data_IF_506675360060
#
_entry.id   IF_506675360060
#
_cell.length_a   1.000
_cell.length_b   1.000
_cell.length_c   1.000
_cell.angle_alpha   90.00
_cell.angle_beta   90.00
_cell.angle_gamma   90.00
#
_symmetry.space_group_name_H-M   'P 1'
#
loop_
_entity.id
_entity.type
_entity.pdbx_description
1 polymer ?
#
# COMPACT_ATOMS: atom_id res chain seq x y z
N UNK A 1 34.43 30.75 -5.69
CA UNK A 1 33.57 29.80 -5.28
C UNK A 1 31.93 29.49 -6.36
N UNK A 2 32.10 28.87 -6.91
CA UNK A 2 30.82 28.74 -8.00
C UNK A 2 29.65 28.50 -6.87
N UNK A 3 28.57 28.80 -6.51
CA UNK A 3 27.07 28.54 -5.93
C UNK A 3 26.95 27.78 -7.25
N UNK A 4 27.20 26.40 -6.76
CA UNK A 4 26.39 25.51 -7.48
C UNK A 4 24.94 24.74 -6.81
N UNK A 5 24.15 25.79 -7.61
CA UNK A 5 22.71 25.20 -6.92
C UNK A 5 22.11 24.04 -7.40
N UNK A 6 21.59 23.40 -6.42
CA UNK A 6 21.15 21.80 -6.35
C UNK A 6 20.42 21.78 -6.97
N UNK A 7 20.14 20.80 -7.27
CA UNK A 7 19.44 19.60 -7.72
C UNK A 7 17.81 20.17 -7.41
N UNK A 8 16.55 20.45 -8.07
CA UNK A 8 15.14 19.76 -8.06
C UNK A 8 14.62 18.78 -8.33
N UNK A 9 13.57 18.33 -7.31
CA UNK A 9 12.55 17.51 -8.19
C UNK A 9 12.31 17.80 -9.32
N UNK A 10 11.79 16.69 -10.43
CA UNK A 10 11.59 16.47 -11.59
C UNK A 10 9.98 16.42 -11.49
N UNK A 11 9.40 15.63 -10.44
CA UNK A 11 8.09 15.92 -10.11
C UNK A 11 8.12 16.85 -10.44
N UNK A 12 6.14 17.17 -10.91
CA UNK A 12 5.34 18.44 -10.55
C UNK A 12 5.13 18.86 -9.02
N UNK A 13 4.96 20.21 -8.62
CA UNK A 13 4.66 20.32 -6.82
C UNK A 13 5.28 19.94 -6.18
N UNK A 14 6.62 19.08 -6.52
CA UNK A 14 7.49 18.57 -5.78
C UNK A 14 8.48 19.31 -5.26
N UNK A 15 8.56 19.46 -3.77
CA UNK A 15 9.89 20.90 -2.73
C UNK A 15 10.93 20.04 -2.76
N UNK A 16 11.34 18.95 -3.06
CA UNK A 16 12.82 17.90 -2.99
C UNK A 16 13.59 18.33 -3.69
N UNK A 17 15.01 18.79 -2.66
CA UNK A 17 16.30 19.41 -3.10
C UNK A 17 17.06 18.23 -2.68
N UNK A 18 18.02 18.75 -3.10
CA UNK A 18 19.70 18.01 -3.20
C UNK A 18 20.01 19.08 -1.57
N UNK A 19 19.99 20.16 -1.88
CA UNK A 19 20.48 21.37 -0.75
C UNK A 19 19.04 21.84 0.04
N UNK A 20 20.03 21.72 1.38
CA UNK A 20 18.42 22.52 2.38
C UNK A 20 18.38 23.97 2.23
N UNK A 21 18.87 24.61 1.39
CA UNK A 21 18.68 26.24 1.48
C UNK A 21 17.53 26.39 1.12
N UNK A 22 16.92 25.71 0.27
CA UNK A 22 15.86 26.30 -0.47
C UNK A 22 14.82 25.24 -0.24
N UNK A 23 14.78 24.44 0.34
CA UNK A 23 13.55 22.91 0.51
C UNK A 23 13.72 21.65 1.49
N UNK A 24 13.19 20.82 1.36
CA UNK A 24 13.82 19.79 2.38
C UNK A 24 14.72 18.97 1.56
N UNK A 25 16.28 18.42 2.16
CA UNK A 25 16.88 18.06 1.36
C UNK A 25 16.53 16.34 1.56
N UNK A 26 16.40 15.81 0.47
CA UNK A 26 16.49 14.14 0.10
C UNK A 26 17.33 13.96 -1.26
N UNK A 27 17.31 12.62 -0.82
CA UNK A 27 18.18 11.96 -1.91
C UNK A 27 17.45 11.96 -3.17
N UNK A 28 17.91 12.36 -4.31
CA UNK A 28 18.06 12.30 -5.52
C UNK A 28 18.79 11.53 -6.59
N UNK A 29 17.96 10.40 -7.41
CA UNK A 29 18.37 9.99 -8.53
C UNK A 29 18.27 10.37 -9.36
N UNK A 30 19.02 10.05 -10.55
CA UNK A 30 19.45 10.18 -11.70
C UNK A 30 18.23 9.39 -12.82
N UNK A 31 17.55 10.13 -13.55
CA UNK A 31 16.92 9.57 -14.69
C UNK A 31 17.49 8.46 -15.19
N UNK A 32 16.83 7.13 -16.06
CA UNK A 32 17.61 6.01 -16.57
C UNK A 32 18.45 6.27 -17.94
N UNK A 33 19.42 6.06 -18.48
CA UNK A 33 20.01 6.01 -19.76
C UNK A 33 19.00 5.09 -20.70
N UNK A 34 18.97 4.28 -20.12
CA UNK A 34 17.70 3.42 -21.16
C UNK A 34 16.11 4.20 -21.20
N UNK A 35 16.28 4.05 -23.20
CA UNK A 35 15.36 4.86 -23.42
C UNK A 35 13.65 4.66 -22.79
N UNK A 36 13.56 2.92 -22.69
CA UNK A 36 12.07 2.95 -22.27
C UNK A 36 11.95 3.50 -20.89
N UNK A 37 12.73 3.01 -20.15
CA UNK A 37 12.42 3.63 -18.55
C UNK A 37 12.73 4.71 -18.15
N UNK A 38 13.68 5.39 -19.08
CA UNK A 38 13.24 6.79 -19.08
C UNK A 38 11.56 7.66 -19.64
N UNK A 39 11.35 6.56 -20.97
CA UNK A 39 9.97 7.35 -20.95
C UNK A 39 8.97 7.16 -19.72
N UNK A 40 8.83 5.87 -18.62
CA UNK A 40 8.20 5.23 -17.97
C UNK A 40 8.11 6.85 -16.48
N UNK A 41 9.42 6.98 -16.37
CA UNK A 41 9.82 8.43 -15.72
C UNK A 41 9.53 9.74 -15.67
N UNK A 42 9.46 9.98 -17.22
CA UNK A 42 8.89 11.14 -17.75
C UNK A 42 7.23 11.25 -17.50
N UNK A 43 6.57 9.78 -17.80
CA UNK A 43 4.69 9.96 -17.57
C UNK A 43 4.92 10.11 -16.11
N UNK A 44 5.35 9.32 -15.05
CA UNK A 44 4.86 9.48 -13.88
C UNK A 44 5.26 10.79 -13.13
N UNK A 45 6.67 11.76 -14.34
CA UNK A 45 6.85 13.65 -13.50
C UNK A 45 5.73 13.94 -13.75
N UNK A 46 4.75 14.07 -14.46
CA UNK A 46 3.32 14.69 -14.72
C UNK A 46 3.96 16.27 -15.06
N UNK A 47 4.87 16.35 -15.77
CA UNK A 47 5.20 17.57 -16.60
C UNK A 47 5.86 17.14 -18.57
N UNK A 48 5.18 18.00 -18.97
CA UNK A 48 5.13 17.93 -20.51
C UNK A 48 6.31 18.55 -21.30
N UNK A 49 7.18 19.26 -20.45
CA UNK A 49 8.52 19.65 -20.99
C UNK A 49 9.38 18.67 -21.02
N UNK A 50 9.40 17.32 -20.28
CA UNK A 50 9.88 16.04 -19.76
C UNK A 50 10.23 15.54 -21.39
N UNK A 51 8.90 15.57 -22.21
CA UNK A 51 8.79 14.52 -23.01
C UNK A 51 9.84 15.01 -24.50
N UNK A 52 9.86 16.67 -24.38
CA UNK A 52 10.67 17.33 -25.68
C UNK A 52 12.28 17.21 -25.46
N UNK A 53 12.12 16.33 -24.56
CA UNK A 53 14.28 16.02 -23.88
C UNK A 53 14.56 14.29 -24.02
N UNK A 54 15.68 14.75 -24.44
CA UNK A 54 16.80 13.44 -24.58
C UNK A 54 16.93 12.39 -23.44
N UNK A 55 17.33 11.68 -23.56
CA UNK A 55 17.39 10.60 -22.17
C UNK A 55 18.36 11.36 -21.77
N UNK A 56 19.72 11.49 -22.09
CA UNK A 56 20.92 11.88 -21.80
C UNK A 56 21.11 12.82 -21.49
N UNK A 57 20.02 14.15 -21.62
CA UNK A 57 19.65 15.49 -20.86
C UNK A 57 19.08 15.46 -19.72
N UNK A 58 18.29 14.44 -19.88
CA UNK A 58 17.16 13.78 -18.71
C UNK A 58 17.87 13.28 -17.39
N UNK A 59 19.04 12.22 -17.35
CA UNK A 59 19.90 11.56 -16.91
C UNK A 59 21.21 12.87 -16.22
N UNK A 60 21.24 13.76 -17.21
CA UNK A 60 22.15 14.71 -16.32
C UNK A 60 21.93 15.88 -15.70
N UNK A 61 20.53 16.48 -16.11
CA UNK A 61 20.09 17.65 -15.87
C UNK A 61 19.40 17.72 -14.66
N UNK A 62 17.97 16.47 -14.68
CA UNK A 62 17.17 16.26 -14.08
C UNK A 62 17.13 15.15 -12.71
N UNK A 63 16.52 15.04 -11.58
CA UNK A 63 16.48 14.55 -11.20
C UNK A 63 14.83 13.96 -10.19
N UNK A 64 14.80 12.97 -9.37
CA UNK A 64 13.68 12.38 -9.13
C UNK A 64 13.98 11.96 -7.13
N UNK A 65 13.35 12.54 -6.31
CA UNK A 65 13.37 12.33 -4.73
C UNK A 65 12.81 11.02 -4.39
N UNK A 66 13.52 10.14 -3.39
CA UNK A 66 13.47 9.15 -2.73
C UNK A 66 11.86 8.82 -2.31
N UNK A 67 11.15 10.09 -2.39
CA UNK A 67 9.89 9.85 -1.78
C UNK A 67 8.94 9.52 -3.32
N UNK A 68 9.45 9.16 -4.51
CA UNK A 68 8.47 8.81 -5.61
C UNK A 68 8.70 7.54 -5.85
N UNK A 69 9.23 6.87 -5.08
CA UNK A 69 9.80 5.49 -4.68
C UNK A 69 9.04 4.62 -3.95
N UNK A 70 8.79 3.23 -4.28
CA UNK A 70 8.06 2.49 -2.87
C UNK A 70 9.63 1.93 -1.89
N UNK A 71 9.61 1.48 -1.03
CA UNK A 71 10.56 0.89 0.07
C UNK A 71 10.94 -0.45 -0.45
N UNK A 72 10.29 -1.17 -1.67
CA UNK A 72 10.56 -2.51 -2.24
C UNK A 72 11.35 -2.24 -3.30
N UNK A 73 11.66 -0.64 -3.83
CA UNK A 73 12.40 -0.85 -5.11
C UNK A 73 13.71 -0.34 -4.39
N UNK A 74 14.31 -0.10 -3.18
CA UNK A 74 15.59 0.19 -2.83
C UNK A 74 15.92 -0.87 -2.94
N UNK A 75 17.78 -0.91 -3.19
CA UNK A 75 18.97 -2.18 -2.95
C UNK A 75 19.13 -1.85 -1.46
N UNK A 76 19.03 -1.19 -0.71
CA UNK A 76 19.61 -0.82 0.66
C UNK A 76 18.61 0.12 1.38
N UNK A 77 18.22 -0.66 2.98
CA UNK A 77 17.83 0.69 3.84
C UNK A 77 17.55 1.59 4.06
N UNK A 78 18.77 2.47 3.53
CA UNK A 78 19.46 4.36 3.77
C UNK A 78 18.50 4.59 2.31
N UNK A 79 18.35 3.91 1.48
CA UNK A 79 17.14 4.58 0.42
C UNK A 79 18.18 4.77 -0.31
N UNK A 80 19.50 4.79 -1.11
CA UNK A 80 20.15 5.90 -1.30
C UNK A 80 20.87 4.78 -2.64
N UNK A 81 19.99 3.38 -2.69
CA UNK A 81 20.62 3.19 -4.41
C UNK A 81 19.30 2.29 -4.86
N UNK A 82 18.65 2.46 -6.08
CA UNK A 82 17.44 1.95 -6.42
C UNK A 82 17.99 0.57 -7.34
N UNK A 83 16.58 -0.22 -7.48
CA UNK A 83 16.74 -1.91 -7.85
C UNK A 83 16.31 -1.59 -9.25
N UNK A 84 17.23 -2.33 -10.56
CA UNK A 84 17.17 -1.59 -12.08
C UNK A 84 16.06 -1.94 -12.54
N UNK A 85 14.81 -2.56 -11.88
CA UNK A 85 13.10 -2.09 -12.15
C UNK A 85 12.66 -1.02 -11.50
N UNK A 86 13.26 -0.18 -10.57
CA UNK A 86 12.52 0.94 -9.84
C UNK A 86 12.09 1.65 -11.28
N UNK A 87 10.67 2.43 -10.92
CA UNK A 87 9.94 3.16 -11.47
C UNK A 87 9.23 3.88 -10.55
N UNK A 88 9.06 5.34 -10.54
CA UNK A 88 8.72 6.56 -9.66
C UNK A 88 6.93 6.28 -9.87
N UNK A 89 6.52 6.35 -9.07
CA UNK A 89 4.96 6.64 -8.92
C UNK A 89 4.12 8.13 -9.33
N UNK A 90 3.28 8.48 -10.06
CA UNK A 90 2.83 9.44 -9.99
C UNK A 90 1.98 9.43 -8.92
N UNK A 91 1.55 11.32 -8.31
CA UNK A 91 0.54 11.48 -7.06
C UNK A 91 -0.60 10.72 -7.71
N UNK A 92 -1.05 10.63 -8.76
CA UNK A 92 -2.45 9.82 -9.21
C UNK A 92 -2.34 8.38 -8.97
N UNK A 93 -1.03 7.88 -9.31
CA UNK A 93 -0.76 6.44 -8.65
C UNK A 93 -1.32 5.98 -7.46
N UNK A 94 -0.34 6.77 -6.45
CA UNK A 94 -0.42 7.06 -5.00
C UNK A 94 -2.08 7.14 -4.02
N UNK A 95 -2.82 7.82 -4.38
CA UNK A 95 -3.99 7.84 -4.29
C UNK A 95 -4.64 6.47 -4.60
N UNK A 96 -4.79 5.83 -5.80
CA UNK A 96 -5.00 4.86 -6.62
C UNK A 96 -4.46 3.57 -5.14
N UNK A 97 -2.85 3.57 -5.03
CA UNK A 97 -2.36 2.78 -4.97
C UNK A 97 -3.32 2.35 -3.04
N UNK A 98 -2.68 3.44 -2.45
CA UNK A 98 -3.56 3.35 -0.81
C UNK A 98 -4.77 3.02 -0.77
N UNK A 99 -5.74 3.60 -1.76
CA UNK A 99 -7.35 2.84 -1.89
C UNK A 99 -7.28 1.93 -2.29
N UNK A 100 -6.71 0.94 -2.89
CA UNK A 100 -6.40 -0.48 -3.37
C UNK A 100 -6.29 -1.09 -1.65
N UNK A 101 -4.69 -0.53 -1.15
CA UNK A 101 -4.70 -1.34 -0.02
C UNK A 101 -5.61 -1.22 0.96
N UNK A 102 -6.36 0.03 1.34
CA UNK A 102 -7.10 0.63 2.53
C UNK A 102 -8.34 -0.66 1.69
N UNK A 103 -9.01 -0.91 0.83
CA UNK A 103 -9.91 -1.63 0.28
C UNK A 103 -9.66 -2.67 0.47
N UNK A 104 -8.25 -3.40 0.52
CA UNK A 104 -8.08 -4.54 0.60
C UNK A 104 -8.28 -4.91 2.06
N UNK A 105 -7.86 -3.88 3.35
CA UNK A 105 -7.42 -4.14 3.93
C UNK A 105 -9.22 -4.67 5.22
N UNK A 106 -10.17 -3.75 4.54
CA UNK A 106 -11.32 -3.56 4.87
C UNK A 106 -11.92 -5.10 4.27
N UNK A 107 -11.72 -5.46 3.06
CA UNK A 107 -12.26 -6.93 2.69
C UNK A 107 -11.53 -7.57 3.86
N UNK A 108 -10.54 -8.05 3.82
CA UNK A 108 -10.16 -8.74 4.77
C UNK A 108 -10.54 -8.90 6.47
N UNK A 109 -10.27 -7.69 6.61
CA UNK A 109 -11.18 -7.74 8.06
C UNK A 109 -12.86 -8.11 8.23
N UNK A 110 -13.62 -7.73 6.97
CA UNK A 110 -14.81 -8.02 6.82
C UNK A 110 -15.14 -9.62 6.49
N UNK A 111 -13.86 -10.53 5.76
CA UNK A 111 -14.05 -12.03 6.13
C UNK A 111 -14.22 -12.78 7.11
N UNK A 112 -12.88 -11.84 8.15
CA UNK A 112 -12.90 -12.51 9.19
C UNK A 112 -13.68 -12.01 9.93
N UNK A 113 -14.93 -10.87 10.59
CA UNK A 113 -15.65 -10.94 10.67
C UNK A 113 -17.12 -11.63 10.48
N UNK A 114 -17.34 -12.12 9.15
CA UNK A 114 -18.11 -12.88 8.32
C UNK A 114 -17.68 -14.41 9.42
N UNK A 115 -16.37 -14.62 9.56
CA UNK A 115 -15.33 -16.23 9.82
C UNK A 115 -16.19 -16.28 11.54
N UNK A 116 -16.17 -15.09 12.05
CA UNK A 116 -16.66 -15.13 13.67
C UNK A 116 -17.84 -15.07 13.71
N UNK A 117 -18.91 -14.50 12.92
CA UNK A 117 -20.44 -14.53 12.72
C UNK A 117 -20.52 -16.32 12.95
N UNK A 118 -20.12 -16.78 11.98
CA UNK A 118 -20.81 -18.23 11.51
C UNK A 118 -20.22 -18.76 12.68
N UNK A 119 -18.40 -18.93 13.28
CA UNK A 119 -18.29 -19.69 14.01
C UNK A 119 -19.19 -19.48 15.80
N UNK A 120 -19.86 -18.23 15.78
CA UNK A 120 -20.56 -18.15 17.09
C UNK A 120 -22.04 -18.37 16.35
N UNK A 121 -22.49 -18.76 15.94
CA UNK A 121 -24.35 -18.78 15.01
C UNK A 121 -23.81 -20.85 15.12
N UNK A 122 -22.70 -21.24 14.68
CA UNK A 122 -22.60 -22.89 15.08
C UNK A 122 -22.57 -23.23 16.73
N UNK A 123 -21.84 -22.36 17.37
CA UNK A 123 -21.94 -22.39 19.15
C UNK A 123 -23.42 -22.30 19.72
N UNK A 124 -23.87 -21.03 19.25
CA UNK A 124 -25.20 -20.68 19.91
C UNK A 124 -26.28 -22.16 19.73
N UNK A 125 -26.00 -22.62 18.02
CA UNK A 125 -26.83 -24.14 17.33
C UNK A 125 -26.62 -24.69 18.37
N UNK A 126 -25.37 -25.47 18.26
CA UNK A 126 -25.48 -26.43 19.44
C UNK A 126 -25.74 -26.30 20.82
N UNK A 127 -25.79 -24.80 21.46
CA UNK A 127 -25.75 -25.17 22.46
C UNK A 127 -27.51 -24.81 22.86
N UNK A 128 -28.39 -24.59 21.83
CA UNK A 128 -29.72 -24.84 21.97
C UNK A 128 -30.38 -26.05 21.88
N UNK A 129 -29.89 -26.69 20.66
CA UNK A 129 -29.63 -27.73 20.43
C UNK A 129 -29.55 -28.84 21.68
N UNK A 130 -28.66 -28.84 22.77
CA UNK A 130 -28.07 -28.98 23.87
C UNK A 130 -29.59 -29.06 25.09
N UNK A 131 -29.72 -27.57 25.14
CA UNK A 131 -31.05 -27.28 25.60
C UNK A 131 -32.43 -27.60 25.65
N UNK A 132 -32.66 -27.73 24.31
CA UNK A 132 -33.82 -28.65 23.71
C UNK A 132 -34.22 -30.40 23.93
N UNK A 133 -32.37 -30.27 23.74
CA UNK A 133 -32.43 -32.08 24.54
C UNK A 133 -32.83 -32.62 25.92
N UNK A 134 -32.07 -31.81 26.48
CA UNK A 134 -32.07 -32.23 27.67
C UNK A 134 -32.85 -31.86 28.15
N UNK A 135 -33.92 -30.85 27.60
CA UNK A 135 -35.48 -30.40 27.92
C UNK A 135 -36.64 -31.52 28.05
N UNK A 136 -36.07 -31.99 26.83
CA UNK A 136 -36.77 -33.16 26.26
C UNK A 136 -37.06 -34.40 27.28
N UNK A 137 -35.70 -35.28 27.58
CA UNK A 137 -34.94 -35.66 28.39
C UNK A 137 -35.72 -35.53 29.76
N UNK A 138 -35.82 -34.80 30.32
CA UNK A 138 -36.34 -34.16 31.78
C UNK A 138 -37.77 -34.34 31.67
N UNK A 139 -38.63 -33.93 30.27
CA UNK A 139 -40.23 -34.10 30.51
C UNK A 139 -40.11 -35.56 30.13
N UNK A 140 -39.53 -36.45 29.59
CA UNK A 140 -39.73 -37.75 29.63
C UNK A 140 -39.88 -38.40 31.06
N UNK A 141 -38.55 -38.27 31.79
CA UNK A 141 -38.19 -38.70 33.24
C UNK A 141 -39.19 -38.44 34.39
N UNK A 142 -39.91 -37.06 33.78
CA UNK A 142 -40.97 -36.38 35.18
C UNK A 142 -42.50 -37.56 34.57
N UNK A 143 -42.24 -37.57 33.24
CA UNK A 143 -43.62 -38.43 33.16
C UNK A 143 -43.56 -39.82 33.62
N UNK A 144 -42.24 -40.73 33.57
CA UNK A 144 -42.32 -42.15 33.77
C UNK A 144 -42.53 -42.03 35.52
N UNK A 145 -42.23 -41.03 36.03
CA UNK A 145 -42.06 -40.81 37.16
C UNK A 145 -43.62 -40.93 38.18
N UNK A 146 -44.47 -40.13 37.43
CA UNK A 146 -46.12 -39.46 37.43
C UNK A 146 -46.50 -41.12 37.30
N UNK A 147 -46.27 -41.66 35.66
CA UNK A 147 -47.07 -42.88 35.91
C UNK A 147 -47.00 -44.20 36.73
N UNK A 148 -45.64 -43.88 36.86
CA UNK A 148 -45.42 -45.36 38.17
C UNK A 148 -46.13 -45.21 39.87
N UNK A 149 -46.41 -44.13 39.74
CA UNK A 149 -47.26 -44.28 41.09
C UNK A 149 -49.17 -44.68 40.91
#
# INVERSE_FOLDING_TARGET
>A
MSNRSGYKCAFKDCCSVSSGKIGLKETLFRFPKDSEKCKLWIAACNRKELYAKNPVTLHTSYRVCKKHFIDTMFLNYEKTRLQPHAVPFSAENHIGKYNIYIHNMYIYIYILYIRLIKKLLIVVMNLQFRFTFVSHILRHLIKITITSW
#
